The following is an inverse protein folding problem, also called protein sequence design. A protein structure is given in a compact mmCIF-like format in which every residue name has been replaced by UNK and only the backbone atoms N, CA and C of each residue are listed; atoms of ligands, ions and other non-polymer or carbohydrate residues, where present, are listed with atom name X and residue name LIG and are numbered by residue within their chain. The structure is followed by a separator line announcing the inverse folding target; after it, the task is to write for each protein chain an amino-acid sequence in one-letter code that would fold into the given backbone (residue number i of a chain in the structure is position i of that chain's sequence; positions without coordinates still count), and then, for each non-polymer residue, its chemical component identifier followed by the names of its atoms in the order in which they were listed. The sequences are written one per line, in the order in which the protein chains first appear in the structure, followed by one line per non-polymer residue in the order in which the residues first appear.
data_IF_186159520433
#
_entry.id   IF_186159520433
#
_cell.length_a   1.000
_cell.length_b   1.000
_cell.length_c   1.000
_cell.angle_alpha   90.00
_cell.angle_beta   90.00
_cell.angle_gamma   90.00
#
_symmetry.space_group_name_H-M   'P 1'
#
loop_
_entity.id
_entity.type
_entity.pdbx_description
1 polymer ?
#
# COMPACT_ATOMS: atom_id res chain seq x y z
N UNK A 1 -6.82 -1.99 -16.56
CA UNK A 1 -5.83 -1.51 -17.05
C UNK A 1 -4.62 -1.68 -17.36
N UNK A 2 -4.58 -2.49 -19.17
CA UNK A 2 -3.17 -2.63 -18.77
C UNK A 2 -1.84 -1.72 -18.94
N UNK A 3 -1.05 -2.68 -18.54
CA UNK A 3 0.47 -1.19 -18.73
C UNK A 3 0.57 -0.22 -19.78
N UNK A 4 -0.03 -1.35 -20.90
CA UNK A 4 0.12 -0.28 -21.53
C UNK A 4 -0.71 1.46 -22.12
N UNK A 5 -1.30 1.10 -21.24
CA UNK A 5 -2.52 2.07 -21.23
C UNK A 5 -2.35 3.59 -20.16
N UNK A 6 -1.38 2.66 -19.10
CA UNK A 6 -0.82 3.24 -18.16
C UNK A 6 0.43 4.37 -18.45
N UNK A 7 1.42 3.63 -19.74
CA UNK A 7 2.49 4.01 -19.88
C UNK A 7 2.59 5.23 -21.02
N UNK A 8 0.79 5.12 -21.98
CA UNK A 8 0.46 6.11 -22.71
C UNK A 8 -0.02 7.01 -22.21
N UNK A 9 -0.72 7.09 -20.60
CA UNK A 9 -1.32 8.29 -19.93
C UNK A 9 0.09 8.80 -19.75
N UNK A 10 0.98 8.26 -19.03
CA UNK A 10 2.10 8.87 -18.57
C UNK A 10 3.24 9.73 -19.52
N UNK A 11 3.17 8.97 -20.85
CA UNK A 11 3.92 9.41 -21.46
C UNK A 11 2.97 10.82 -21.85
N UNK A 12 1.72 10.95 -21.97
CA UNK A 12 1.17 11.79 -22.64
C UNK A 12 1.08 13.08 -21.29
N UNK A 13 1.12 12.74 -20.73
CA UNK A 13 1.11 14.03 -19.16
C UNK A 13 2.78 13.99 -19.25
N UNK A 14 3.71 13.76 -19.30
CA UNK A 14 5.22 14.10 -19.09
C UNK A 14 4.89 15.22 -20.58
N UNK A 15 4.57 14.54 -21.67
CA UNK A 15 5.12 15.50 -22.56
C UNK A 15 4.52 16.56 -22.81
N UNK A 16 2.80 16.33 -22.76
CA UNK A 16 1.90 17.45 -22.74
C UNK A 16 2.15 18.39 -21.79
N UNK A 17 2.43 18.46 -20.88
CA UNK A 17 2.73 19.62 -19.33
C UNK A 17 3.81 20.62 -20.11
N UNK A 18 4.61 20.09 -20.62
CA UNK A 18 5.97 20.71 -21.42
C UNK A 18 5.22 21.52 -22.53
N UNK A 19 4.37 21.46 -22.56
CA UNK A 19 4.35 21.93 -24.33
C UNK A 19 2.34 22.56 -24.12
N UNK A 20 1.91 22.67 -22.30
CA UNK A 20 0.53 23.19 -22.33
C UNK A 20 -0.62 22.56 -22.79
N UNK A 21 -0.31 20.88 -23.21
CA UNK A 21 -1.70 20.49 -23.77
C UNK A 21 -2.90 20.22 -23.10
N UNK A 22 -4.43 20.66 -23.20
CA UNK A 22 -5.23 20.14 -22.08
C UNK A 22 -5.18 18.74 -21.82
N UNK A 23 -5.93 18.36 -20.33
CA UNK A 23 -5.90 17.30 -20.13
C UNK A 23 -4.41 16.41 -19.67
N UNK A 24 -3.24 16.79 -19.10
CA UNK A 24 -2.03 16.81 -19.18
C UNK A 24 -2.48 16.46 -17.05
N UNK A 25 -2.91 16.68 -16.78
CA UNK A 25 -2.91 17.06 -15.33
C UNK A 25 -4.18 15.76 -14.84
N UNK A 26 -5.49 15.63 -15.44
CA UNK A 26 -6.27 14.51 -15.59
C UNK A 26 -5.50 13.17 -15.85
N UNK A 27 -4.66 13.20 -17.13
CA UNK A 27 -3.72 11.95 -17.67
C UNK A 27 -3.04 11.14 -16.28
N UNK A 28 -2.03 12.30 -15.97
CA UNK A 28 -0.67 12.02 -14.63
C UNK A 28 -1.80 11.72 -13.77
N UNK A 29 -3.00 12.11 -12.99
CA UNK A 29 -3.96 11.70 -11.76
C UNK A 29 -4.60 10.11 -12.49
N UNK A 30 -4.61 10.01 -13.82
CA UNK A 30 -5.21 8.32 -13.72
C UNK A 30 -4.08 7.31 -13.80
N UNK A 31 -2.85 8.03 -14.00
CA UNK A 31 -1.68 6.70 -13.98
C UNK A 31 -1.28 6.23 -12.61
N UNK A 32 -2.01 6.86 -11.56
CA UNK A 32 -1.74 6.54 -9.92
C UNK A 32 -2.65 5.78 -9.94
N UNK A 33 -3.92 5.29 -10.28
CA UNK A 33 -5.18 4.24 -9.96
C UNK A 33 -4.88 3.01 -10.17
N UNK A 34 -3.63 2.82 -11.02
CA UNK A 34 -2.97 0.75 -11.85
C UNK A 34 -2.39 0.59 -10.46
N UNK A 35 -1.38 1.12 -9.91
CA UNK A 35 -0.28 1.09 -8.19
C UNK A 35 -1.74 -0.25 -7.56
N UNK A 36 -2.25 0.71 -6.91
CA UNK A 36 -3.47 0.39 -5.75
C UNK A 36 -4.70 -0.60 -6.49
N UNK A 37 -5.17 0.15 -7.48
CA UNK A 37 -6.34 -0.87 -8.49
C UNK A 37 -5.50 -2.66 -8.50
N UNK A 38 -3.97 -2.40 -8.73
CA UNK A 38 -3.52 -3.78 -9.29
C UNK A 38 -3.05 -4.54 -8.31
N UNK A 39 -1.87 -3.55 -6.91
CA UNK A 39 -1.44 -4.36 -5.78
C UNK A 39 -2.46 -4.46 -4.43
N UNK A 40 -3.17 -3.37 -4.81
CA UNK A 40 -4.13 -3.67 -3.52
C UNK A 40 -4.58 -4.52 -2.94
N UNK A 41 -5.22 -6.01 -3.39
CA UNK A 41 -5.50 -7.55 -3.69
C UNK A 41 -4.32 -8.36 -2.70
N UNK A 42 -3.08 -7.71 -3.34
CA UNK A 42 -1.90 -8.43 -2.92
C UNK A 42 -1.59 -8.44 -1.68
N UNK A 43 -1.72 -7.14 -0.97
CA UNK A 43 -1.54 -6.54 0.42
C UNK A 43 -2.84 -7.36 1.14
N UNK A 44 -3.70 -7.65 1.12
CA UNK A 44 -4.43 -9.05 1.81
C UNK A 44 -3.86 -10.21 2.01
N UNK A 45 -2.51 -10.36 0.99
CA UNK A 45 -2.07 -11.69 1.04
C UNK A 45 -1.59 -12.35 2.18
N UNK A 46 -1.30 -11.27 3.09
CA UNK A 46 -0.78 -11.88 4.62
C UNK A 46 -1.80 -12.26 5.73
N UNK A 47 -3.15 -12.17 5.48
CA UNK A 47 -4.17 -12.53 6.07
C UNK A 47 -4.68 -14.36 5.29
N UNK A 48 -4.37 -13.74 4.00
CA UNK A 48 -5.14 -15.21 3.02
C UNK A 48 -3.82 -16.19 3.22
N UNK A 49 -2.75 -16.23 3.15
CA UNK A 49 -1.62 -16.80 3.41
C UNK A 49 -1.47 -18.42 4.36
N UNK A 50 -1.33 -19.60 3.77
CA UNK A 50 -1.01 -19.97 2.69
C UNK A 50 -2.47 -20.75 2.07
N UNK A 51 -3.56 -21.23 2.44
CA UNK A 51 -4.60 -22.11 2.06
C UNK A 51 -5.52 -20.71 1.58
N UNK A 52 -5.78 -19.72 1.45
CA UNK A 52 -6.91 -18.51 0.97
C UNK A 52 -8.06 -18.69 1.91
N UNK A 53 -8.06 -19.10 3.22
CA UNK A 53 -9.02 -19.62 4.00
C UNK A 53 -8.52 -18.74 5.17
N UNK A 54 -9.67 -17.62 5.82
CA UNK A 54 -9.73 -16.93 6.80
C UNK A 54 -9.51 -18.31 8.21
N UNK A 55 -8.91 -17.79 9.31
CA UNK A 55 -8.52 -18.96 10.20
C UNK A 55 -9.56 -19.23 10.84
N UNK A 56 -10.41 -18.78 10.75
CA UNK A 56 -12.06 -19.22 11.91
C UNK A 56 -13.44 -18.30 11.25
N UNK A 57 -14.69 -18.06 11.24
CA UNK A 57 -15.58 -17.20 10.64
C UNK A 57 -15.33 -16.06 11.33
N UNK A 58 -14.90 -16.14 12.43
CA UNK A 58 -14.80 -14.52 13.44
C UNK A 58 -13.93 -13.76 13.14
N UNK A 59 -12.85 -14.10 11.47
CA UNK A 59 -11.90 -13.37 10.94
C UNK A 59 -12.74 -12.35 10.46
N UNK A 60 -14.02 -13.21 9.51
CA UNK A 60 -14.74 -12.35 8.39
C UNK A 60 -14.89 -10.55 8.71
N UNK A 61 -14.94 -10.44 9.87
CA UNK A 61 -15.09 -8.84 9.55
C UNK A 61 -13.57 -8.23 9.85
N UNK A 62 -13.04 -8.70 10.21
CA UNK A 62 -11.72 -8.18 10.05
C UNK A 62 -11.10 -7.91 8.56
N UNK A 63 -11.40 -8.84 7.94
CA UNK A 63 -11.22 -9.07 6.71
C UNK A 63 -12.14 -7.92 6.08
N UNK A 64 -13.73 -7.39 6.54
CA UNK A 64 -14.07 -6.40 5.79
C UNK A 64 -13.53 -4.95 6.16
N UNK A 65 -13.44 -5.15 7.29
CA UNK A 65 -12.81 -3.82 8.10
C UNK A 65 -11.48 -3.77 7.10
N UNK A 66 -10.68 -4.11 6.86
CA UNK A 66 -9.47 -4.06 6.23
C UNK A 66 -9.81 -3.85 4.77
N UNK A 67 -10.54 -4.49 3.77
CA UNK A 67 -11.09 -3.96 2.90
C UNK A 67 -11.50 -2.90 2.66
N UNK A 68 -12.49 -2.71 3.25
CA UNK A 68 -13.27 -0.77 3.23
C UNK A 68 -12.07 0.26 3.74
N UNK A 69 -11.01 -0.45 4.97
CA UNK A 69 -10.61 0.62 4.91
C UNK A 69 -9.31 1.02 3.95
N UNK A 70 -9.17 -0.03 3.45
CA UNK A 70 -7.91 0.08 2.01
C UNK A 70 -8.92 0.86 1.04
N UNK A 71 -10.57 0.43 0.78
CA UNK A 71 -11.27 1.35 -0.08
C UNK A 71 -10.80 2.62 -0.11
N UNK A 72 -10.96 3.22 1.56
CA UNK A 72 -10.99 4.35 2.05
C UNK A 72 -9.59 4.94 1.58
N UNK A 73 -8.68 4.21 2.48
CA UNK A 73 -7.59 4.83 1.93
C UNK A 73 -6.88 5.03 0.39
N UNK A 74 -7.54 4.28 -0.42
CA UNK A 74 -7.54 4.32 -1.97
C UNK A 74 -8.25 5.66 -2.04
N UNK A 75 -9.37 6.17 -1.95
CA UNK A 75 -9.68 7.47 -1.94
C UNK A 75 -8.92 8.92 -1.41
N UNK A 76 -8.28 8.27 -0.45
CA UNK A 76 -7.70 9.51 0.10
C UNK A 76 -6.17 9.54 -0.33
N UNK A 77 -5.75 8.80 -1.06
CA UNK A 77 -4.52 8.64 -1.85
C UNK A 77 -4.54 9.28 -3.53
N UNK A 78 -5.90 8.82 -3.60
CA UNK A 78 -6.53 9.86 -5.14
C UNK A 78 -6.71 11.19 -4.85
N UNK A 79 -6.51 11.59 -3.73
CA UNK A 79 -7.00 13.18 -3.34
C UNK A 79 -5.75 13.88 -2.48
N UNK A 80 -4.66 12.60 -3.03
CA UNK A 80 -3.33 13.55 -2.24
C UNK A 80 -3.10 15.01 -2.95
N UNK A 81 -2.40 15.97 -2.80
CA UNK A 81 -2.09 17.32 -2.98
C UNK A 81 -0.50 16.59 -3.98
N UNK A 82 0.02 16.02 -4.11
CA UNK A 82 0.79 15.58 -5.21
C UNK A 82 0.73 14.08 -6.18
N UNK A 83 0.68 14.00 -7.62
CA UNK A 83 0.79 12.95 -8.39
C UNK A 83 2.10 12.63 -8.14
N UNK A 84 2.79 11.08 -8.67
CA UNK A 84 3.79 10.92 -9.03
C UNK A 84 3.65 10.53 -10.35
N UNK A 85 4.69 11.64 -11.69
CA UNK A 85 4.79 10.81 -13.12
C UNK A 85 6.35 10.36 -13.16
N UNK A 86 6.35 9.47 -13.64
CA UNK A 86 7.51 9.43 -14.25
C UNK A 86 8.69 10.00 -13.28
N UNK A 87 9.40 9.80 -12.52
CA UNK A 87 10.50 10.16 -11.59
C UNK A 87 10.19 11.39 -11.00
N UNK A 88 9.36 12.23 -11.17
CA UNK A 88 8.92 13.64 -10.42
C UNK A 88 7.71 13.82 -9.97
N UNK A 89 7.59 14.65 -8.82
CA UNK A 89 6.10 15.14 -8.26
C UNK A 89 5.72 16.03 -8.81
N UNK A 90 4.06 16.17 -9.39
CA UNK A 90 3.53 17.04 -9.69
C UNK A 90 2.40 17.58 -8.96
N UNK A 91 1.91 18.84 -8.92
CA UNK A 91 0.59 19.30 -7.91
C UNK A 91 -0.04 18.51 -8.99
N UNK A 92 -1.10 17.52 -8.18
CA UNK A 92 -2.08 17.07 -8.35
C UNK A 92 -3.82 17.88 -8.59
N UNK A 93 -4.40 18.14 -9.92
CA UNK A 93 -5.16 18.80 -9.71
C UNK A 93 -6.60 18.55 -9.11
N UNK A 94 -6.87 17.82 -8.45
CA UNK A 94 -7.99 17.51 -7.74
C UNK A 94 -7.51 16.63 -5.93
N UNK A 95 -6.44 17.47 -5.83
CA UNK A 95 -5.52 17.31 -4.64
C UNK A 95 -6.09 18.24 -3.56
N UNK A 96 -6.18 17.73 -2.40
CA UNK A 96 -6.57 18.57 -1.22
C UNK A 96 -6.17 18.17 0.16
N UNK A 97 -5.47 16.83 0.02
CA UNK A 97 -5.14 16.27 0.91
C UNK A 97 -3.77 16.32 1.29
N UNK A 98 -3.18 16.57 1.60
CA UNK A 98 -1.54 16.58 2.26
C UNK A 98 -0.61 15.32 1.79
N UNK A 99 0.30 15.06 0.93
CA UNK A 99 1.30 13.88 0.98
C UNK A 99 1.14 13.24 2.12
N UNK A 100 1.66 14.21 3.16
CA UNK A 100 2.39 13.61 4.46
C UNK A 100 1.28 13.02 5.43
N UNK A 101 -0.26 13.08 5.16
CA UNK A 101 -1.34 12.75 5.65
C UNK A 101 -1.73 11.47 5.21
N UNK A 102 -1.66 11.19 3.80
CA UNK A 102 -2.07 10.41 2.81
C UNK A 102 -0.54 9.26 2.71
N UNK A 103 0.40 9.49 3.49
CA UNK A 103 1.49 8.78 3.52
C UNK A 103 1.35 8.49 4.94
N UNK A 104 1.04 8.77 6.42
CA UNK A 104 1.08 8.08 7.06
C UNK A 104 -0.14 7.03 7.38
N UNK A 105 -1.33 7.66 6.94
CA UNK A 105 -2.54 6.69 6.51
C UNK A 105 -1.99 5.28 6.16
N UNK A 106 -1.38 5.58 4.98
CA UNK A 106 -0.89 4.12 4.66
C UNK A 106 0.18 3.72 5.13
N UNK A 107 1.44 4.16 6.09
CA UNK A 107 1.84 3.17 7.21
C UNK A 107 1.22 2.76 7.98
N UNK A 108 0.11 3.15 8.34
CA UNK A 108 -0.59 2.70 9.61
C UNK A 108 -1.32 1.40 9.20
N UNK A 109 -1.83 1.54 7.66
CA UNK A 109 -2.44 0.54 7.17
C UNK A 109 -1.72 -0.73 6.64
N UNK A 110 -0.09 -0.30 6.49
CA UNK A 110 0.83 -1.57 6.31
C UNK A 110 1.12 -2.38 7.47
N UNK A 111 1.32 -1.54 8.80
CA UNK A 111 1.20 -1.63 10.14
C UNK A 111 -0.18 -2.63 10.11
N UNK A 112 -0.91 -2.34 10.40
CA UNK A 112 -2.54 -3.04 10.43
C UNK A 112 -2.77 -4.23 9.70
N UNK A 113 -2.31 -4.46 8.47
CA UNK A 113 -2.38 -5.57 7.71
C UNK A 113 -1.03 -6.45 8.26
N UNK A 114 0.39 -6.09 8.44
CA UNK A 114 1.43 -7.12 9.15
C UNK A 114 0.49 -7.25 10.44
N UNK A 115 0.08 -6.55 11.03
CA UNK A 115 -0.47 -6.90 12.49
C UNK A 115 -1.25 -7.70 12.83
N UNK A 116 -2.62 -7.94 11.71
CA UNK A 116 -3.20 -8.45 11.24
C UNK A 116 -2.97 -9.86 10.92
N UNK A 117 -1.91 -10.17 9.83
CA UNK A 117 -1.43 -11.48 9.25
C UNK A 117 -0.13 -12.25 10.39
N UNK A 118 0.04 -11.58 10.89
CA UNK A 118 1.10 -12.17 11.92
C UNK A 118 -0.18 -12.91 13.01
N UNK A 119 -1.17 -12.04 13.28
CA UNK A 119 -1.77 -12.38 14.41
C UNK A 119 -2.98 -13.33 13.68
N UNK A 120 -3.26 -13.50 12.37
CA UNK A 120 -3.70 -14.64 11.74
C UNK A 120 -3.26 -16.05 11.80
N UNK A 121 -1.72 -15.91 11.52
CA UNK A 121 -0.48 -16.64 11.60
C UNK A 121 -0.78 -17.43 13.10
N UNK A 122 -0.68 -16.61 14.15
CA UNK A 122 -0.41 -16.97 15.23
C UNK A 122 -1.74 -17.90 16.05
N UNK A 123 -2.92 -17.33 15.64
CA UNK A 123 -4.16 -18.14 16.01
C UNK A 123 -4.29 -19.42 14.95
N UNK A 124 -3.48 -19.71 13.79
CA UNK A 124 -3.33 -21.32 13.02
C UNK A 124 -2.66 -21.85 13.90
N UNK A 125 -1.42 -21.37 14.41
CA UNK A 125 -0.38 -22.32 15.30
C UNK A 125 -0.53 -22.86 16.40
N UNK A 126 -1.30 -21.71 16.99
CA UNK A 126 -2.06 -22.68 18.12
C UNK A 126 -3.52 -23.56 18.00
N UNK A 127 -4.37 -23.41 17.05
CA UNK A 127 -5.03 -24.68 16.84
C UNK A 127 -4.52 -25.41 15.83
N UNK A 128 -2.91 -25.59 15.61
CA UNK A 128 -2.37 -26.81 14.53
C UNK A 128 -1.92 -27.90 15.79
N UNK A 129 -1.63 -28.92 15.66
CA UNK A 129 -0.94 -29.97 16.37
C UNK A 129 0.63 -29.67 16.25
N UNK A 130 1.35 -29.64 17.91
CA UNK A 130 2.29 -29.01 17.48
C UNK A 130 3.59 -29.93 16.91
N UNK A 131 2.86 -31.57 16.52
CA UNK A 131 3.44 -32.35 15.50
C UNK A 131 3.39 -32.69 14.17
N UNK A 132 2.78 -31.69 13.78
CA UNK A 132 2.08 -31.73 12.29
C UNK A 132 2.80 -31.36 11.35
N UNK A 133 3.48 -32.12 10.28
CA UNK A 133 3.62 -31.43 9.09
C UNK A 133 3.68 -29.84 8.73
N UNK A 134 2.29 -29.45 8.84
CA UNK A 134 1.93 -27.60 8.91
C UNK A 134 2.57 -27.03 9.51
N UNK A 135 2.70 -27.55 10.80
CA UNK A 135 3.51 -26.32 11.47
C UNK A 135 4.84 -26.28 11.22
N UNK A 136 5.64 -27.05 10.44
CA UNK A 136 7.32 -27.28 10.23
C UNK A 136 6.81 -25.47 8.59
N UNK A 137 5.70 -25.72 8.01
CA UNK A 137 5.85 -24.94 7.02
C UNK A 137 5.90 -23.44 7.06
N UNK A 138 4.79 -23.70 7.85
CA UNK A 138 4.23 -22.09 8.23
C UNK A 138 5.00 -21.16 9.65
N UNK A 139 5.91 -21.83 10.03
CA UNK A 139 7.02 -21.09 10.99
C UNK A 139 8.19 -20.08 10.04
N UNK A 140 8.68 -20.84 9.04
CA UNK A 140 9.12 -19.83 8.44
C UNK A 140 8.75 -18.58 7.84
N UNK A 141 7.27 -18.88 7.45
CA UNK A 141 6.66 -17.94 6.57
C UNK A 141 6.13 -16.82 7.73
N UNK A 142 5.77 -17.37 8.87
CA UNK A 142 5.35 -16.31 9.87
C UNK A 142 6.97 -15.48 10.05
N UNK A 143 8.04 -15.77 10.21
CA UNK A 143 9.09 -15.28 10.23
C UNK A 143 9.56 -14.54 9.53
N UNK A 144 9.32 -14.72 8.22
CA UNK A 144 9.81 -14.11 7.20
C UNK A 144 8.14 -12.80 7.17
N UNK A 145 7.55 -13.03 7.36
CA UNK A 145 6.39 -12.27 7.47
C UNK A 145 6.45 -11.11 8.75
N UNK A 146 7.04 -11.62 9.75
CA UNK A 146 7.48 -10.86 11.49
C UNK A 146 8.76 -9.65 11.18
N UNK A 147 9.97 -10.56 10.08
CA UNK A 147 10.87 -9.74 9.72
C UNK A 147 10.34 -8.96 8.96
N UNK A 148 10.13 -8.76 7.92
CA UNK A 148 9.06 -8.16 6.99
C UNK A 148 8.62 -6.43 7.66
N UNK A 149 7.68 -7.11 8.56
CA UNK A 149 6.59 -5.95 9.22
C UNK A 149 7.93 -5.12 10.12
N UNK A 150 8.44 -6.15 10.49
CA UNK A 150 9.97 -5.31 11.44
C UNK A 150 11.06 -4.40 10.66
N UNK A 151 11.23 -4.63 9.69
CA UNK A 151 12.16 -4.26 8.92
C UNK A 151 11.99 -2.97 7.95
N UNK A 152 10.24 -2.86 8.15
CA UNK A 152 9.72 -1.42 7.40
C UNK A 152 10.82 0.05 7.85
N UNK A 153 11.29 0.14 7.19
CA UNK A 153 12.09 2.09 7.91
C UNK A 153 10.74 2.67 8.18
N UNK A 154 10.52 2.81 9.54
CA UNK A 154 9.99 4.07 9.87
C UNK A 154 10.35 5.33 9.17
N UNK A 155 10.03 5.49 8.35
CA UNK A 155 10.56 7.29 8.10
C UNK A 155 11.05 7.99 8.84
N UNK A 156 11.93 7.96 9.32
CA UNK A 156 12.64 8.45 10.47
C UNK A 156 13.27 10.12 9.69
N UNK A 157 11.77 11.23 10.74
CA UNK A 157 12.04 12.44 10.44
C UNK A 157 13.35 13.27 10.21
N UNK A 158 13.82 12.98 8.88
CA UNK A 158 15.48 13.77 8.34
C UNK A 158 15.18 15.24 9.15
N UNK A 159 14.91 15.33 10.06
CA UNK A 159 14.86 16.74 10.22
C UNK A 159 16.00 17.65 9.45
N UNK A 160 15.30 18.56 8.27
CA UNK A 160 16.21 19.36 7.25
C UNK A 160 16.73 20.33 8.46
N UNK A 161 17.75 20.51 9.40
CA UNK A 161 18.23 21.34 9.94
C UNK A 161 19.45 22.20 8.46
N UNK A 162 18.45 23.19 7.73
CA UNK A 162 19.70 24.26 6.87
C UNK A 162 19.58 25.41 7.86
N UNK A 163 20.61 25.29 8.68
CA UNK A 163 20.21 27.26 9.15
C UNK A 163 21.89 27.22 9.56
N UNK A 164 22.81 27.52 9.06
CA UNK A 164 23.27 28.69 7.81
C UNK A 164 24.88 28.87 8.03
N UNK A 165 25.16 29.17 6.54
CA UNK A 165 26.73 29.61 6.73
C UNK A 165 26.67 31.10 7.41
N UNK A 166 27.63 31.43 8.33
CA UNK A 166 28.27 32.58 9.05
C UNK A 166 29.47 32.29 8.82
#
# INVERSE_FOLDING_TARGET
MGVALQALAGGYAAYGDGHGWPGSGPAAWSTNWVFFLGFGPLLLLPLLLPDGRLPSPRWRPVLWVLIAAMAVLQLLIMFRDRVWVWGHEEPNPVGFLPTSQAAIAFGVMIVALGVAGVAALAVRLRHTSPYGEQRRQLVPVFFAAAVAALWWPIPCCRSTRRSGCG
#
